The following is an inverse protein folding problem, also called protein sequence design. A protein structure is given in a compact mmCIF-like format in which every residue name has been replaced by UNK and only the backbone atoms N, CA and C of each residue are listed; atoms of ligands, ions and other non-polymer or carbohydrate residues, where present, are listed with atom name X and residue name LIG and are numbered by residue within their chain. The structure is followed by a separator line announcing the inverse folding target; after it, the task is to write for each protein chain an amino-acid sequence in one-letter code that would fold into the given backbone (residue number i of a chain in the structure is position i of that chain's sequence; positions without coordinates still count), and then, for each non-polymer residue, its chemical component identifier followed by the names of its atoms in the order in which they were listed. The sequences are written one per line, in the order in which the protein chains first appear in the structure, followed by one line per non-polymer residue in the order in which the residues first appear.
data_IF_845465622748
#
_entry.id   IF_845465622748
#
_cell.length_a   1.000
_cell.length_b   1.000
_cell.length_c   1.000
_cell.angle_alpha   90.00
_cell.angle_beta   90.00
_cell.angle_gamma   90.00
#
_symmetry.space_group_name_H-M   'P 1'
#
loop_
_entity.id
_entity.type
_entity.pdbx_description
1 polymer ?
#
# COMPACT_ATOMS: atom_id res chain seq x y z
N UNK A 1 8.50 14.36 -0.78
CA UNK A 1 8.33 13.14 -2.09
C UNK A 1 7.71 12.06 -1.15
N UNK A 2 7.27 11.53 -1.50
CA UNK A 2 6.29 10.25 -1.18
C UNK A 2 7.09 8.96 -1.10
N UNK A 3 7.44 8.23 -0.10
CA UNK A 3 7.87 6.93 -0.27
C UNK A 3 7.05 5.42 -0.17
N UNK A 4 6.99 4.79 -0.86
CA UNK A 4 6.07 3.51 -0.39
C UNK A 4 7.11 2.33 -0.60
N UNK A 5 6.86 2.04 1.21
CA UNK A 5 7.46 1.03 1.48
C UNK A 5 6.13 -0.61 1.57
N UNK A 6 7.14 -1.60 1.34
CA UNK A 6 6.98 -2.44 1.66
C UNK A 6 7.14 -3.23 3.38
N UNK A 7 6.59 -3.15 4.43
CA UNK A 7 7.05 -3.60 5.39
C UNK A 7 7.45 -5.09 5.74
N UNK A 8 6.40 -6.09 4.68
CA UNK A 8 6.91 -7.62 4.78
C UNK A 8 8.46 -7.95 4.61
N UNK A 9 8.51 -8.42 6.06
CA UNK A 9 10.05 -8.61 6.30
C UNK A 9 10.38 -8.74 5.13
N UNK A 10 12.21 -8.34 4.95
CA UNK A 10 12.46 -7.15 5.16
C UNK A 10 11.50 -5.95 4.47
N UNK A 11 11.48 -4.98 5.36
CA UNK A 11 11.21 -3.66 5.13
C UNK A 11 11.56 -3.10 3.76
N UNK A 12 11.40 -3.20 2.71
CA UNK A 12 11.82 -2.56 1.43
C UNK A 12 11.40 -1.42 0.34
N UNK A 13 12.00 -0.62 0.32
CA UNK A 13 11.47 0.96 -0.22
C UNK A 13 10.92 -0.08 -2.03
N UNK A 14 9.87 -0.10 -2.33
CA UNK A 14 9.44 -0.43 -4.04
C UNK A 14 9.44 0.42 -4.68
N UNK A 15 8.81 1.84 -4.27
CA UNK A 15 8.77 2.91 -5.13
C UNK A 15 8.87 4.37 -4.29
N UNK A 16 8.90 5.33 -5.14
CA UNK A 16 8.50 6.82 -4.95
C UNK A 16 7.61 7.24 -5.53
N UNK A 17 7.12 8.58 -5.13
CA UNK A 17 5.76 9.33 -6.04
C UNK A 17 5.88 10.76 -5.74
N UNK A 18 5.51 11.93 -6.32
CA UNK A 18 5.59 13.70 -6.19
C UNK A 18 4.17 13.21 -6.03
N UNK A 19 3.29 12.91 -5.28
CA UNK A 19 1.94 13.02 -4.94
C UNK A 19 1.37 11.91 -4.05
N UNK A 20 0.88 12.32 -3.05
CA UNK A 20 0.08 11.07 -2.30
C UNK A 20 -0.77 10.23 -3.19
N UNK A 21 -1.40 10.82 -3.99
CA UNK A 21 -2.66 10.21 -4.87
C UNK A 21 -1.95 9.45 -6.04
N UNK A 22 -0.62 9.94 -6.62
CA UNK A 22 0.22 8.97 -7.39
C UNK A 22 0.68 7.75 -6.86
N UNK A 23 0.62 7.88 -4.72
CA UNK A 23 1.82 6.68 -4.42
C UNK A 23 0.69 5.74 -4.34
N UNK A 24 -0.93 5.90 -3.88
CA UNK A 24 -1.98 5.45 -3.64
C UNK A 24 -2.24 4.50 -5.27
N UNK A 25 -2.43 5.48 -6.13
CA UNK A 25 -2.04 4.53 -7.45
C UNK A 25 -1.11 3.17 -7.77
N UNK A 26 -0.21 3.95 -7.26
CA UNK A 26 0.70 2.88 -7.57
C UNK A 26 0.97 1.13 -6.51
N UNK A 27 -0.16 1.95 -5.08
CA UNK A 27 -0.31 0.49 -4.31
C UNK A 27 -1.52 -0.54 -5.09
N UNK A 28 -2.58 0.25 -5.45
CA UNK A 28 -3.49 -0.08 -6.27
C UNK A 28 -3.00 -0.98 -7.24
N UNK A 29 -1.82 -0.85 -7.90
CA UNK A 29 -1.33 -1.02 -9.19
C UNK A 29 -0.79 -2.37 -8.85
N UNK A 30 -0.34 -2.33 -7.96
CA UNK A 30 0.62 -3.81 -7.09
C UNK A 30 -0.04 -4.36 -6.46
N UNK A 31 -1.11 -3.64 -5.28
CA UNK A 31 -1.90 -4.89 -4.80
C UNK A 31 -2.47 -5.89 -5.80
N UNK A 32 -3.01 -5.17 -7.02
CA UNK A 32 -3.74 -6.05 -8.18
C UNK A 32 -2.67 -7.32 -8.80
N UNK A 33 -1.45 -6.45 -8.92
CA UNK A 33 -0.81 -7.53 -9.85
C UNK A 33 -0.30 -8.72 -8.49
N UNK A 34 -0.48 -8.82 -7.58
CA UNK A 34 -0.27 -9.68 -6.07
C UNK A 34 -1.34 -10.43 -6.40
N UNK A 35 -2.37 -9.91 -6.69
CA UNK A 35 -3.69 -10.76 -6.23
C UNK A 35 -3.61 -11.79 -7.65
N UNK A 36 -3.31 -11.04 -9.15
CA UNK A 36 -3.35 -11.80 -10.06
C UNK A 36 -1.95 -13.11 -9.44
N UNK A 37 -1.11 -12.55 -9.44
CA UNK A 37 0.28 -13.79 -9.40
C UNK A 37 -0.55 -14.94 -8.15
N UNK A 38 -1.48 -14.39 -6.74
CA UNK A 38 -1.71 -15.45 -6.12
C UNK A 38 -2.98 -16.09 -6.18
N UNK A 39 -4.24 -15.97 -7.29
CA UNK A 39 -4.95 -16.42 -7.97
C UNK A 39 -4.22 -17.68 -9.13
N UNK A 40 -2.88 -16.92 -9.98
CA UNK A 40 -2.35 -17.96 -10.70
C UNK A 40 -1.99 -18.91 -9.97
N UNK A 41 -1.34 -19.13 -8.87
CA UNK A 41 -0.69 -19.57 -8.11
C UNK A 41 0.46 -19.66 -7.79
N UNK A 42 1.13 -18.69 -8.60
CA UNK A 42 2.37 -18.32 -9.60
C UNK A 42 3.27 -17.80 -8.05
N UNK A 43 3.88 -18.88 -7.74
CA UNK A 43 5.26 -18.78 -6.45
C UNK A 43 4.70 -19.38 -5.16
N UNK A 44 5.82 -18.48 -4.36
CA UNK A 44 5.54 -18.47 -2.48
C UNK A 44 4.93 -17.58 -2.64
N UNK A 45 3.93 -16.76 -3.29
CA UNK A 45 3.29 -16.00 -2.73
C UNK A 45 2.97 -15.44 -1.15
N UNK A 46 3.51 -14.12 -0.63
CA UNK A 46 3.37 -14.27 0.83
C UNK A 46 1.81 -13.41 1.19
N UNK A 47 0.89 -13.96 2.02
CA UNK A 47 -0.11 -14.59 2.54
C UNK A 47 -0.61 -13.14 3.28
N UNK A 48 0.39 -12.31 3.34
CA UNK A 48 0.49 -10.68 4.04
C UNK A 48 1.19 -9.62 3.47
N UNK A 49 0.59 -8.69 2.87
CA UNK A 49 1.73 -7.86 2.13
C UNK A 49 1.08 -6.35 2.88
N UNK A 50 2.68 -5.72 3.46
CA UNK A 50 2.16 -4.40 4.18
C UNK A 50 2.67 -3.21 3.49
N UNK A 51 2.14 -2.51 3.34
CA UNK A 51 2.51 -1.55 2.94
C UNK A 51 2.08 -0.14 3.11
N UNK A 52 3.29 1.12 3.37
CA UNK A 52 3.03 2.05 3.89
C UNK A 52 3.79 2.93 3.27
N UNK A 53 2.62 4.22 3.40
CA UNK A 53 3.21 5.85 2.39
C UNK A 53 4.12 6.35 3.48
N UNK A 54 5.23 6.93 3.08
CA UNK A 54 6.04 7.57 4.03
C UNK A 54 6.28 8.99 3.26
N UNK A 55 5.68 10.07 4.27
CA UNK A 55 6.42 11.28 4.24
C UNK A 55 8.07 11.88 3.80
N UNK A 56 8.41 13.28 3.05
CA UNK A 56 10.40 13.03 3.26
C UNK A 56 10.78 13.39 4.67
N UNK A 57 9.55 13.63 5.81
CA UNK A 57 10.02 14.00 7.14
C UNK A 57 9.94 12.29 7.78
N UNK A 58 10.10 11.51 6.91
CA UNK A 58 9.90 9.79 7.11
C UNK A 58 8.42 9.13 7.84
N UNK A 59 7.47 10.48 7.95
CA UNK A 59 6.37 9.62 9.14
C UNK A 59 5.49 8.85 7.88
N UNK A 60 4.99 7.92 8.56
CA UNK A 60 4.18 7.01 8.01
C UNK A 60 2.50 8.04 8.23
N UNK A 61 2.63 8.47 6.47
CA UNK A 61 1.42 9.04 6.19
C UNK A 61 -0.11 7.97 5.83
N UNK A 62 -0.06 6.91 5.34
CA UNK A 62 -0.85 5.59 5.67
C UNK A 62 -0.11 4.17 5.50
N UNK A 63 -1.25 3.45 5.95
CA UNK A 63 -0.58 2.16 6.13
C UNK A 63 -1.62 1.11 5.60
N UNK A 64 -1.63 0.32 4.71
CA UNK A 64 -2.20 -0.89 3.88
C UNK A 64 -1.57 -1.49 4.43
N UNK A 65 -2.79 -3.26 5.14
CA UNK A 65 -2.40 -4.33 5.08
C UNK A 65 -3.32 -4.82 3.96
N UNK A 66 -2.42 -5.31 2.87
CA UNK A 66 -3.35 -6.05 1.96
C UNK A 66 -2.98 -7.85 2.12
N UNK A 67 -4.55 -8.36 2.37
CA UNK A 67 -3.85 -9.98 1.85
C UNK A 67 -4.67 -10.49 0.69
N UNK A 68 -4.33 -11.14 -0.19
CA UNK A 68 -4.79 -11.56 -1.44
C UNK A 68 -6.15 -12.53 -0.90
N UNK A 69 -7.41 -12.15 -1.27
CA UNK A 69 -7.83 -13.37 -1.33
C UNK A 69 -8.50 -14.41 -2.49
N UNK A 70 -7.65 -15.21 -2.91
CA UNK A 70 -7.73 -15.98 -3.94
C UNK A 70 -9.38 -16.14 -4.36
N UNK A 71 -10.05 -16.89 -2.98
CA UNK A 71 -11.28 -16.99 -3.34
C UNK A 71 -12.39 -15.90 -4.01
N UNK A 72 -11.74 -14.46 -4.45
CA UNK A 72 -12.73 -13.56 -4.58
C UNK A 72 -12.26 -12.45 -5.37
N UNK A 73 -12.81 -11.82 -6.88
CA UNK A 73 -12.22 -10.75 -7.46
C UNK A 73 -11.79 -9.82 -6.76
N UNK A 74 -10.39 -9.11 -7.37
CA UNK A 74 -9.93 -8.30 -6.70
C UNK A 74 -10.66 -6.94 -6.64
N UNK A 75 -10.48 -6.50 -5.21
CA UNK A 75 -11.13 -4.94 -4.95
C UNK A 75 -10.17 -4.53 -4.59
N UNK A 76 -10.00 -3.15 -5.45
CA UNK A 76 -9.44 -1.85 -5.53
C UNK A 76 -9.66 -1.72 -3.46
N UNK A 77 -8.45 -1.64 -2.98
CA UNK A 77 -7.93 -1.27 -1.62
C UNK A 77 -7.40 -0.62 -1.53
N UNK A 78 -7.49 0.57 -1.84
CA UNK A 78 -7.27 2.15 -2.07
C UNK A 78 -8.29 2.98 -1.26
N UNK A 79 -8.41 2.49 -0.16
CA UNK A 79 -9.86 3.02 0.55
C UNK A 79 -9.52 4.19 0.68
N UNK A 80 -10.87 5.02 0.59
CA UNK A 80 -10.95 6.52 0.86
C UNK A 80 -10.74 6.55 2.38
N UNK A 81 -10.30 5.59 3.31
CA UNK A 81 -10.10 5.84 4.03
C UNK A 81 -7.95 6.25 4.32
N UNK A 82 -7.21 5.95 3.15
CA UNK A 82 -6.00 6.62 2.91
C UNK A 82 -5.97 8.22 2.36
N UNK A 83 -7.08 8.69 2.11
CA UNK A 83 -7.56 9.81 1.49
C UNK A 83 -8.16 10.62 2.16
N UNK A 84 -8.02 10.62 3.97
CA UNK A 84 -8.46 10.99 5.05
C UNK A 84 -6.53 11.44 5.45
N UNK A 85 -5.90 12.31 5.19
CA UNK A 85 -4.71 12.86 6.37
C UNK A 85 -6.06 13.32 7.44
N UNK A 86 -6.03 12.61 8.39
CA UNK A 86 -6.40 13.50 9.50
C UNK A 86 -5.45 14.60 9.54
N UNK A 87 -5.82 15.77 9.61
CA UNK A 87 -5.51 16.61 9.98
C UNK A 87 -5.52 16.46 11.72
N UNK A 88 -4.09 15.50 12.43
CA UNK A 88 -3.86 15.99 13.69
C UNK A 88 -3.65 17.97 14.13
N UNK A 89 -5.39 18.10 14.43
CA UNK A 89 -5.89 19.30 14.40
C UNK A 89 -5.29 19.56 15.63
N UNK A 90 -3.82 20.21 16.45
CA UNK A 90 -3.37 20.53 17.15
C UNK A 90 -3.89 22.05 16.87
N UNK A 91 -4.52 22.62 17.12
CA UNK A 91 -5.19 23.81 17.24
C UNK A 91 -6.06 24.28 18.29
N UNK A 92 -5.58 25.08 19.25
CA UNK A 92 -6.17 26.22 19.73
C UNK A 92 -5.76 26.22 21.58
#
# INVERSE_FOLDING_TARGET
MFEIWETSEPARLISDAGTLEVALEKVDTMCRLRHDQAVAHVGDTPEHYHFEIRDDAGRALARLSYVPDTSRAYQSVVVDEMRDPHPAADGG
#
